data_IF_584715357508
#
_entry.id   IF_584715357508
#
_cell.length_a   1.000
_cell.length_b   1.000
_cell.length_c   1.000
_cell.angle_alpha   90.00
_cell.angle_beta   90.00
_cell.angle_gamma   90.00
#
_symmetry.space_group_name_H-M   'P 1'
#
loop_
_entity.id
_entity.type
_entity.pdbx_description
1 polymer ?
#
# COMPACT_ATOMS: atom_id res chain seq x y z
N UNK A 1 14.10 3.39 -10.72
CA UNK A 1 12.65 4.45 -10.66
C UNK A 1 11.95 3.67 -10.94
N UNK A 2 10.11 3.77 -11.10
CA UNK A 2 9.22 3.49 -11.62
C UNK A 2 9.43 3.26 -13.33
N UNK A 3 8.89 2.00 -13.53
CA UNK A 3 8.75 1.49 -14.77
C UNK A 3 7.31 1.17 -15.19
N UNK A 4 6.27 1.11 -14.38
CA UNK A 4 4.99 1.08 -14.49
C UNK A 4 4.47 1.19 -16.06
N UNK A 5 4.11 0.93 -17.04
CA UNK A 5 3.58 1.27 -18.59
C UNK A 5 2.29 0.96 -18.49
N UNK A 6 1.22 0.55 -17.94
CA UNK A 6 0.46 0.02 -17.67
C UNK A 6 -0.49 -0.36 -16.54
N UNK A 7 -1.07 -0.17 -15.43
CA UNK A 7 -2.54 0.20 -16.46
C UNK A 7 -2.02 2.24 -16.61
N UNK A 8 -2.75 3.22 -17.37
CA UNK A 8 -2.72 4.43 -17.62
C UNK A 8 -2.56 5.40 -15.88
N UNK A 9 -3.24 4.79 -15.05
CA UNK A 9 -3.04 5.13 -13.53
C UNK A 9 -2.02 5.11 -12.63
N UNK A 10 -0.96 3.66 -13.08
CA UNK A 10 0.46 3.47 -12.76
C UNK A 10 1.18 4.33 -13.38
N UNK A 11 1.03 5.13 -14.72
CA UNK A 11 2.30 5.44 -15.43
C UNK A 11 1.72 7.00 -14.49
N UNK A 12 0.98 7.50 -14.64
CA UNK A 12 0.09 9.15 -14.01
C UNK A 12 1.20 9.11 -12.67
N UNK A 13 0.90 7.94 -12.19
CA UNK A 13 1.22 7.65 -10.50
C UNK A 13 2.63 7.78 -10.38
N UNK A 14 3.55 6.72 -11.59
CA UNK A 14 5.07 7.07 -11.18
C UNK A 14 5.62 8.30 -11.81
N UNK A 15 4.78 9.06 -12.38
CA UNK A 15 5.35 10.73 -12.96
C UNK A 15 4.87 11.70 -12.04
N UNK A 16 3.69 11.07 -11.16
CA UNK A 16 3.38 11.58 -9.66
C UNK A 16 4.31 11.66 -8.72
N UNK A 17 5.18 10.67 -8.88
CA UNK A 17 5.70 10.09 -7.56
C UNK A 17 7.36 10.97 -7.87
N UNK A 18 7.95 10.57 -8.89
CA UNK A 18 9.10 11.49 -9.32
C UNK A 18 8.70 12.86 -9.17
N UNK A 19 7.80 13.46 -9.26
CA UNK A 19 7.70 14.96 -9.35
C UNK A 19 7.88 15.37 -7.68
N UNK A 20 7.05 14.72 -6.78
CA UNK A 20 6.93 14.65 -5.29
C UNK A 20 8.67 14.33 -4.87
N UNK A 21 9.28 13.55 -4.93
CA UNK A 21 10.66 13.55 -5.30
C UNK A 21 11.57 14.51 -5.49
N UNK A 22 11.24 15.70 -7.02
CA UNK A 22 11.83 16.15 -7.70
C UNK A 22 11.75 17.78 -6.50
N UNK A 23 10.70 17.76 -6.27
CA UNK A 23 9.91 19.01 -5.55
C UNK A 23 9.44 18.55 -3.77
N UNK A 24 10.19 18.16 -2.71
CA UNK A 24 9.85 17.79 -1.68
C UNK A 24 8.88 19.58 -1.16
N UNK A 25 7.99 19.04 -0.40
CA UNK A 25 7.22 20.05 -0.14
C UNK A 25 5.69 20.89 -1.09
N UNK A 26 6.28 20.51 -2.17
CA UNK A 26 5.22 21.24 -3.66
C UNK A 26 4.10 20.51 -3.51
N UNK A 27 4.13 19.55 -2.72
CA UNK A 27 2.38 18.47 -3.23
C UNK A 27 2.16 18.73 -1.77
N UNK A 28 1.28 18.74 -1.11
CA UNK A 28 0.67 18.78 0.76
C UNK A 28 0.38 16.83 0.36
N UNK A 29 -0.29 16.66 1.88
CA UNK A 29 0.03 15.50 2.17
C UNK A 29 -1.48 15.08 1.75
N UNK A 30 -2.64 15.73 1.97
CA UNK A 30 -3.81 15.40 1.41
C UNK A 30 -3.96 15.15 0.02
N UNK A 31 -3.14 16.23 -0.92
CA UNK A 31 -3.05 16.03 -2.11
C UNK A 31 -2.31 14.67 -2.99
N UNK A 32 -1.44 14.22 -2.13
CA UNK A 32 -0.83 13.01 -1.99
C UNK A 32 -0.92 11.49 -2.00
N UNK A 33 -1.79 11.52 -0.79
CA UNK A 33 -3.10 10.84 -0.29
C UNK A 33 -3.90 10.25 -1.23
N UNK A 34 -4.23 11.24 -2.17
CA UNK A 34 -5.55 11.10 -3.06
C UNK A 34 -5.10 11.15 -4.41
N UNK A 35 -4.02 11.22 -4.37
CA UNK A 35 -3.35 10.57 -6.08
C UNK A 35 -2.54 9.57 -5.84
N UNK A 36 -2.40 8.93 -4.69
CA UNK A 36 -1.73 7.56 -3.99
C UNK A 36 -3.52 6.51 -4.37
N UNK A 37 -4.27 6.89 -4.03
CA UNK A 37 -5.83 6.91 -3.27
C UNK A 37 -6.46 6.55 -5.28
N UNK A 38 -6.46 7.61 -5.81
CA UNK A 38 -6.85 7.56 -7.18
C UNK A 38 -6.23 6.41 -8.22
N UNK A 39 -5.02 5.60 -7.12
CA UNK A 39 -4.00 4.75 -8.54
C UNK A 39 -4.60 3.79 -8.05
N UNK A 40 -5.42 3.12 -7.30
CA UNK A 40 -6.22 2.10 -7.73
C UNK A 40 -6.99 2.19 -8.23
N UNK A 41 -7.70 0.58 -8.34
CA UNK A 41 -8.90 -0.13 -9.05
C UNK A 41 -9.86 -1.05 -8.87
N UNK A 42 -11.08 -1.53 -8.58
CA UNK A 42 -11.62 -2.69 -8.43
C UNK A 42 -10.81 -3.85 -8.94
N UNK A 43 -10.57 -4.46 -8.12
CA UNK A 43 -10.49 -6.15 -8.24
C UNK A 43 -10.51 -7.05 -7.58
N UNK A 44 -10.27 -8.38 -7.50
CA UNK A 44 -10.37 -9.40 -5.80
C UNK A 44 -9.21 -8.88 -4.62
N UNK A 45 -10.13 -8.98 -3.41
CA UNK A 45 -9.10 -8.50 -2.44
C UNK A 45 -8.02 -8.81 -2.72
N UNK A 46 -7.00 -10.04 -2.78
CA UNK A 46 -5.59 -10.32 -2.96
C UNK A 46 -5.14 -10.05 -3.99
N UNK A 47 -5.89 -9.64 -5.40
CA UNK A 47 -5.19 -9.03 -6.17
C UNK A 47 -5.20 -7.30 -6.15
N UNK A 48 -5.90 -6.61 -4.99
CA UNK A 48 -5.81 -5.57 -4.25
C UNK A 48 -4.76 -5.61 -3.55
N UNK A 49 -4.23 -6.18 -2.75
CA UNK A 49 -3.33 -6.14 -1.81
C UNK A 49 -2.16 -6.10 -2.17
N UNK A 50 -1.85 -7.41 -3.68
CA UNK A 50 -0.57 -7.22 -4.67
C UNK A 50 -0.33 -5.41 -5.11
N UNK A 51 -1.67 -5.17 -5.26
CA UNK A 51 -1.38 -4.12 -5.90
C UNK A 51 -1.55 -2.71 -5.42
N UNK A 52 -1.69 -3.00 -3.89
CA UNK A 52 -1.70 -1.89 -3.00
C UNK A 52 -0.18 -1.84 -2.60
N UNK A 53 0.37 -2.98 -2.25
CA UNK A 53 1.74 -3.05 -2.20
C UNK A 53 2.70 -2.03 -2.87
N UNK A 54 2.05 -2.53 -4.12
CA UNK A 54 3.37 -1.79 -5.31
C UNK A 54 3.28 -0.47 -5.10
N UNK A 55 1.97 -0.03 -5.24
CA UNK A 55 1.32 1.39 -5.24
C UNK A 55 2.10 1.94 -3.81
N UNK A 56 1.63 1.61 -2.55
CA UNK A 56 2.37 2.48 -0.94
C UNK A 56 3.95 2.44 -1.07
N UNK A 57 4.43 1.04 -1.22
CA UNK A 57 5.52 1.07 -1.03
C UNK A 57 6.71 1.90 -1.22
N UNK A 58 6.44 2.95 -2.64
CA UNK A 58 7.01 3.95 -2.60
C UNK A 58 6.66 5.76 -2.33
N UNK A 59 5.19 5.37 -1.43
CA UNK A 59 4.89 6.37 -1.23
C UNK A 59 5.49 6.73 0.40
N UNK A 60 5.34 5.42 1.11
CA UNK A 60 5.46 5.57 2.46
C UNK A 60 7.28 5.87 2.42
N UNK A 61 7.91 5.17 1.31
CA UNK A 61 9.14 5.86 1.31
C UNK A 61 9.25 7.74 1.18
N UNK A 62 8.62 8.32 -0.01
CA UNK A 62 8.62 9.73 0.02
C UNK A 62 7.80 10.57 0.82
N UNK A 63 7.27 9.98 1.78
CA UNK A 63 6.19 10.21 2.96
C UNK A 63 5.74 9.26 4.49
N UNK A 64 7.33 9.18 5.01
CA UNK A 64 7.28 8.07 6.17
C UNK A 64 5.63 8.22 7.15
N UNK A 65 5.50 9.64 7.21
CA UNK A 65 4.56 10.06 8.51
C UNK A 65 3.22 9.89 7.92
N UNK A 66 3.38 9.57 6.67
CA UNK A 66 1.88 8.65 6.34
C UNK A 66 1.51 7.24 6.27
N UNK A 67 2.65 6.72 6.75
CA UNK A 67 2.85 5.12 6.56
C UNK A 67 1.34 4.38 7.01
N UNK A 68 1.07 5.28 7.99
CA UNK A 68 -0.03 4.64 8.85
C UNK A 68 -1.43 4.55 8.15
N UNK A 69 -1.76 5.91 7.42
CA UNK A 69 -3.45 5.82 6.48
C UNK A 69 -2.75 4.88 5.08
N UNK A 70 -1.27 4.83 4.54
CA UNK A 70 -1.41 4.34 3.19
C UNK A 70 -1.44 2.79 3.18
N UNK A 71 -1.07 2.21 4.84
CA UNK A 71 -1.12 0.72 4.83
C UNK A 71 -2.42 0.11 5.58
N UNK A 72 -3.43 1.01 6.10
CA UNK A 72 -4.91 0.98 6.30
C UNK A 72 -5.53 0.27 4.96
N UNK A 73 -5.08 0.96 3.29
CA UNK A 73 -5.38 0.00 2.03
C UNK A 73 -5.46 -1.27 1.80
N UNK A 74 -3.62 -1.84 2.22
CA UNK A 74 -4.07 -3.52 1.92
C UNK A 74 -4.43 -4.63 2.91
N UNK A 75 -4.22 -3.55 4.39
CA UNK A 75 -4.74 -4.28 5.23
C UNK A 75 -6.46 -4.55 5.25
N UNK A 76 -7.19 -3.29 5.02
CA UNK A 76 -8.69 -3.10 4.43
C UNK A 76 -9.33 -4.27 3.33
N UNK A 77 -7.81 -4.96 2.32
CA UNK A 77 -8.69 -5.95 1.39
C UNK A 77 -8.09 -7.19 2.24
N UNK A 78 -7.10 -6.98 3.08
CA UNK A 78 -6.89 -8.62 3.98
C UNK A 78 -7.76 -8.82 4.51
N UNK A 79 -8.52 -8.11 5.18
CA UNK A 79 -9.32 -8.18 6.02
C UNK A 79 -10.80 -8.75 5.50
N UNK A 80 -11.22 -8.08 4.20
CA UNK A 80 -12.19 -8.41 3.21
C UNK A 80 -11.82 -9.72 2.56
N UNK A 81 -10.57 -10.04 2.76
CA UNK A 81 -10.14 -11.25 1.70
C UNK A 81 -10.62 -12.10 2.76
N UNK A 82 -10.90 -12.07 4.28
CA UNK A 82 -10.69 -13.18 5.50
C UNK A 82 -9.46 -13.11 6.21
N UNK A 83 -8.82 -12.46 6.55
CA UNK A 83 -8.17 -12.33 7.17
C UNK A 83 -8.56 -11.60 8.54
N UNK A 84 -8.38 -12.57 9.44
CA UNK A 84 -8.65 -12.46 10.83
C UNK A 84 -7.74 -12.21 12.04
N UNK A 85 -6.08 -12.33 12.01
CA UNK A 85 -5.25 -12.11 12.72
C UNK A 85 -3.72 -11.32 11.95
N UNK A 86 -4.01 -10.19 13.01
CA UNK A 86 -2.69 -9.50 12.74
C UNK A 86 -1.17 -10.10 12.38
N UNK A 87 -0.95 -11.52 12.74
CA UNK A 87 0.41 -11.96 13.20
C UNK A 87 0.83 -12.34 11.12
N UNK A 88 -0.52 -12.42 10.86
CA UNK A 88 -0.05 -12.87 8.91
C UNK A 88 0.24 -11.78 8.42
N UNK A 89 -0.37 -10.57 8.61
CA UNK A 89 0.06 -9.35 7.77
C UNK A 89 1.17 -8.89 7.41
N UNK A 90 2.13 -8.77 8.40
CA UNK A 90 3.95 -8.64 7.66
C UNK A 90 4.59 -9.68 6.42
N UNK A 91 4.24 -10.83 7.18
CA UNK A 91 4.15 -12.32 5.69
C UNK A 91 3.49 -12.08 4.73
N UNK A 92 2.35 -11.46 4.72
CA UNK A 92 2.22 -11.12 3.38
C UNK A 92 2.61 -10.19 2.68
N UNK A 93 2.77 -9.09 3.24
CA UNK A 93 3.71 -7.89 2.28
C UNK A 93 5.17 -8.38 2.18
N UNK A 94 5.38 -8.85 3.04
CA UNK A 94 7.02 -9.48 2.74
C UNK A 94 6.26 -10.51 1.18
N UNK A 95 5.61 -11.44 0.90
CA UNK A 95 4.98 -12.05 -0.03
C UNK A 95 5.37 -11.85 -1.17
N UNK A 96 4.42 -10.44 -1.20
CA UNK A 96 4.04 -9.69 -2.72
C UNK A 96 5.37 -8.78 -2.96
N UNK A 97 6.44 -8.87 -2.26
CA UNK A 97 7.62 -8.35 -2.43
C UNK A 97 8.50 -9.49 -3.16
N UNK A 98 8.43 -10.72 -3.47
CA UNK A 98 9.23 -11.72 -3.79
C UNK A 98 8.22 -12.65 -5.06
N UNK A 99 7.07 -12.38 -5.02
CA UNK A 99 6.18 -13.09 -5.99
C UNK A 99 6.86 -12.86 -7.12
N UNK A 100 6.79 -14.17 -8.10
CA UNK A 100 7.35 -14.36 -9.92
C UNK A 100 6.17 -13.69 -10.25
N UNK A 101 5.29 -14.00 -10.31
CA UNK A 101 4.08 -13.16 -11.30
C UNK A 101 3.33 -12.87 -10.25
N UNK A 102 3.51 -11.06 -10.21
CA UNK A 102 2.28 -10.23 -8.48
C UNK A 102 1.30 -9.55 -10.24
N UNK A 103 0.12 -9.42 -9.21
CA UNK A 103 -0.98 -8.72 -10.39
C UNK A 103 -0.56 -7.26 -10.45
N UNK A 104 0.86 -6.86 -9.93
CA UNK A 104 1.30 -5.14 -10.39
C UNK A 104 3.01 -5.63 -10.15
N UNK A 105 3.78 -5.27 -10.33
CA UNK A 105 5.43 -5.79 -10.50
C UNK A 105 5.49 -4.49 -9.03
N UNK A 106 6.22 -4.77 -8.19
CA UNK A 106 6.66 -3.96 -7.04
C UNK A 106 7.94 -3.30 -7.63
N UNK A 107 7.60 -2.20 -7.69
CA UNK A 107 9.33 -1.25 -8.06
C UNK A 107 10.37 -2.11 -7.04
N UNK A 108 11.65 -1.52 -7.45
CA UNK A 108 13.06 -2.16 -7.09
C UNK A 108 12.93 -1.02 -5.71
N UNK A 109 12.58 0.04 -5.21
CA UNK A 109 12.72 0.65 -4.35
C UNK A 109 11.62 0.33 -3.12
N UNK A 110 10.23 0.12 -4.23
CA UNK A 110 9.16 -0.47 -3.17
C UNK A 110 9.57 -1.82 -2.52
N UNK A 111 10.34 -2.79 -3.40
CA UNK A 111 10.76 -4.22 -2.71
C UNK A 111 11.82 -3.78 -1.75
N UNK A 112 12.73 -2.69 -1.61
CA UNK A 112 13.51 -2.58 -0.70
C UNK A 112 12.69 -2.25 0.93
N UNK A 113 11.70 -1.57 0.63
CA UNK A 113 11.44 -0.91 1.52
C UNK A 113 10.00 -1.91 2.22
N UNK A 114 9.62 -2.89 1.28
CA UNK A 114 8.52 -4.44 1.76
C UNK A 114 9.65 -4.93 2.57
N UNK A 115 10.78 -5.56 2.37
CA UNK A 115 11.77 -6.65 2.47
C UNK A 115 12.54 -6.17 4.13
N UNK A 116 13.06 -3.99 3.88
CA UNK A 116 13.55 -3.91 4.72
C UNK A 116 13.14 -2.96 5.80
N UNK A 117 12.03 -2.20 5.60
CA UNK A 117 11.37 -1.63 6.49
C UNK A 117 10.10 -2.09 7.10
N UNK A 118 9.20 -3.15 5.96
CA UNK A 118 7.59 -3.33 6.94
C UNK A 118 7.78 -4.43 7.64
N UNK A 119 9.31 -4.98 7.69
CA UNK A 119 9.14 -5.92 8.98
C UNK A 119 9.25 -5.62 10.50
N UNK A 120 9.51 -4.11 10.12
CA UNK A 120 10.07 -3.19 11.67
C UNK A 120 8.77 -2.47 11.61
N UNK A 121 7.77 -2.65 11.43
CA UNK A 121 6.39 -2.08 11.48
C UNK A 121 5.62 -2.74 11.85
N UNK A 122 5.79 -3.67 12.74
CA UNK A 122 4.65 -4.75 13.34
C UNK A 122 3.87 -4.09 14.49
N UNK A 123 4.11 -3.07 15.28
CA UNK A 123 3.55 -2.03 16.28
C UNK A 123 2.44 -1.75 15.48
N UNK A 124 2.93 -1.00 14.40
CA UNK A 124 2.29 -0.20 13.88
C UNK A 124 1.07 -0.84 12.92
N UNK A 125 1.53 -2.22 12.24
CA UNK A 125 0.69 -2.64 11.54
C UNK A 125 -0.19 -3.62 12.21
N UNK A 126 0.00 -3.73 13.50
CA UNK A 126 -1.32 -4.54 14.59
C UNK A 126 -2.45 -3.12 14.94
N UNK A 127 -1.57 -1.98 15.37
CA UNK A 127 -2.59 -1.03 15.37
C UNK A 127 -3.36 -0.66 14.64
N UNK A 128 -2.90 -0.92 13.43
CA UNK A 128 -3.69 -0.15 12.21
C UNK A 128 -4.42 -1.41 11.94
N UNK A 129 -3.71 -2.42 12.15
CA UNK A 129 -4.89 -3.76 11.63
C UNK A 129 -6.31 -3.92 12.77
N UNK A 130 -6.35 -3.68 14.14
CA UNK A 130 -7.46 -3.83 15.12
C UNK A 130 -8.08 -2.67 14.50
N UNK A 131 -7.52 -1.80 14.25
CA UNK A 131 -8.56 -0.38 13.63
C UNK A 131 -9.42 -0.74 12.88
N UNK A 132 -8.98 -1.45 11.58
CA UNK A 132 -9.40 -1.77 10.72
C UNK A 132 -10.64 -2.36 10.78
N UNK A 133 -10.54 -3.59 11.36
CA UNK A 133 -10.98 -4.75 12.03
C UNK A 133 -12.30 -4.42 12.56
N UNK A 134 -11.92 -3.58 13.59
CA UNK A 134 -13.40 -3.43 14.26
C UNK A 134 -14.82 -2.02 13.58
N UNK A 135 -13.99 -1.82 12.75
CA UNK A 135 -15.15 -1.06 11.70
C UNK A 135 -15.27 -1.45 10.70
N UNK A 136 -14.95 -2.85 10.27
CA UNK A 136 -15.49 -3.89 9.26
C UNK A 136 -16.33 -4.62 10.31
N UNK A 137 -16.45 -4.82 10.85
CA UNK A 137 -16.92 -5.47 12.31
C UNK A 137 -18.24 -4.93 12.55
N UNK A 138 -18.36 -3.32 12.43
CA UNK A 138 -19.42 -2.54 12.83
C UNK A 138 -20.07 -2.29 11.65
N UNK A 139 -19.32 -2.48 10.47
CA UNK A 139 -20.02 -1.78 8.73
C UNK A 139 -20.99 -3.40 9.18
N UNK A 140 -20.14 -4.71 8.94
CA UNK A 140 -21.27 -5.46 9.20
C UNK A 140 -22.99 -6.41 10.12
N UNK A 141 -22.39 -4.99 10.99
CA UNK A 141 -24.35 -5.19 12.15
C UNK A 141 -24.95 -4.16 11.43
N UNK A 142 -24.76 -2.99 10.99
CA UNK A 142 -26.03 -2.63 10.35
C UNK A 142 -26.58 -3.04 8.70
#
# INVERSE_FOLDING_TARGET
MLTWTSPPQLVALAGFYAQAQAHPGAIGDAAFLDAVKAAHWPTNCWSYVEASFAIIAPACLLRPHLTAELIALPIDAMIAGGLDDAGQVIAIGLACATRDAPYVAVSAEGKRWLTQVWPGLEELVETVFQARLQEALAEDED
#
